data_IF_391661171901
#
_entry.id   IF_391661171901
#
_cell.length_a   1.000
_cell.length_b   1.000
_cell.length_c   1.000
_cell.angle_alpha   90.00
_cell.angle_beta   90.00
_cell.angle_gamma   90.00
#
_symmetry.space_group_name_H-M   'P 1'
#
loop_
_entity.id
_entity.type
_entity.pdbx_description
1 polymer ?
#
# COMPACT_ATOMS: atom_id res chain seq x y z
N UNK A 1 45.90 -44.77 -38.75
CA UNK A 1 44.77 -43.37 -39.54
C UNK A 1 44.91 -42.41 -38.21
N UNK A 2 45.94 -41.91 -37.92
CA UNK A 2 46.13 -40.59 -36.84
C UNK A 2 45.46 -39.59 -37.34
N UNK A 3 44.27 -39.21 -35.45
CA UNK A 3 43.40 -38.21 -35.39
C UNK A 3 44.28 -37.44 -34.63
N UNK A 4 44.38 -36.40 -35.43
CA UNK A 4 45.59 -34.96 -35.10
C UNK A 4 45.16 -34.51 -33.92
N UNK A 5 45.55 -33.89 -32.81
CA UNK A 5 44.98 -33.08 -31.98
C UNK A 5 45.44 -31.90 -32.69
N UNK A 6 44.61 -30.82 -32.85
CA UNK A 6 45.16 -29.42 -33.28
C UNK A 6 44.92 -28.44 -31.68
N UNK A 7 46.53 -28.05 -31.01
CA UNK A 7 46.39 -26.72 -29.97
C UNK A 7 45.50 -25.75 -30.22
N UNK A 8 44.85 -25.63 -28.90
CA UNK A 8 44.16 -24.21 -28.38
C UNK A 8 45.47 -22.97 -28.89
N UNK A 9 44.92 -21.88 -28.83
CA UNK A 9 45.23 -20.63 -29.15
C UNK A 9 45.20 -20.01 -26.98
N UNK A 10 46.10 -20.25 -26.63
CA UNK A 10 45.47 -19.05 -25.24
C UNK A 10 45.58 -17.58 -25.81
N UNK A 11 45.66 -16.81 -24.67
CA UNK A 11 45.43 -15.03 -24.75
C UNK A 11 44.11 -14.76 -25.09
N UNK A 12 43.60 -13.56 -24.59
CA UNK A 12 44.27 -12.55 -24.30
C UNK A 12 43.35 -11.28 -22.76
N UNK A 13 43.55 -11.04 -22.28
CA UNK A 13 43.36 -9.46 -21.41
C UNK A 13 42.13 -9.63 -20.85
N UNK A 14 42.39 -9.22 -19.03
CA UNK A 14 41.78 -8.69 -18.61
C UNK A 14 42.01 -7.19 -19.06
N UNK A 15 40.54 -6.37 -18.85
CA UNK A 15 40.80 -5.25 -19.17
C UNK A 15 39.77 -4.72 -17.76
N UNK A 16 40.45 -4.37 -16.73
CA UNK A 16 39.22 -3.75 -15.56
C UNK A 16 39.09 -2.20 -16.02
N UNK A 17 38.09 -2.24 -16.42
CA UNK A 17 37.28 -0.60 -16.33
C UNK A 17 37.20 0.45 -15.27
N UNK A 18 38.81 0.83 -14.43
CA UNK A 18 38.30 2.12 -14.14
C UNK A 18 37.63 2.68 -13.35
N UNK A 19 37.50 2.87 -11.76
CA UNK A 19 37.06 3.56 -10.84
C UNK A 19 37.22 4.62 -11.07
N UNK A 20 36.01 5.23 -11.58
CA UNK A 20 35.79 6.89 -11.65
C UNK A 20 34.70 7.22 -10.14
N UNK A 21 35.81 7.91 -9.17
CA UNK A 21 35.05 8.72 -8.06
C UNK A 21 35.48 10.33 -8.62
N UNK A 22 33.63 10.42 -8.60
CA UNK A 22 33.65 12.07 -8.57
C UNK A 22 33.38 12.47 -6.96
N UNK A 23 34.75 12.87 -6.20
CA UNK A 23 34.24 13.72 -5.23
C UNK A 23 35.12 14.93 -4.93
N UNK A 24 34.28 16.26 -5.27
CA UNK A 24 34.88 17.20 -4.71
C UNK A 24 35.26 17.93 -5.78
N UNK A 25 34.43 19.02 -6.25
CA UNK A 25 35.60 20.38 -6.35
C UNK A 25 33.65 21.68 -6.19
N UNK A 26 33.95 22.15 -4.76
CA UNK A 26 33.44 23.51 -4.69
C UNK A 26 34.28 24.10 -5.43
N UNK A 27 33.07 24.92 -6.63
CA UNK A 27 33.61 26.18 -7.57
C UNK A 27 31.99 27.14 -7.29
N UNK A 28 32.52 28.55 -6.75
CA UNK A 28 32.07 29.78 -7.30
C UNK A 28 30.93 29.78 -7.40
N UNK A 29 30.26 30.27 -6.50
CA UNK A 29 29.06 32.12 -6.55
C UNK A 29 29.86 32.92 -7.43
N UNK A 30 29.60 32.76 -8.71
CA UNK A 30 29.90 33.81 -9.58
C UNK A 30 27.92 34.43 -9.99
N UNK A 31 27.95 36.13 -9.27
CA UNK A 31 26.93 37.24 -9.92
C UNK A 31 26.77 37.11 -11.31
N UNK A 32 26.13 36.20 -11.13
CA UNK A 32 25.63 37.45 -13.46
C UNK A 32 24.87 38.45 -13.32
N UNK A 33 25.09 39.58 -13.13
CA UNK A 33 24.25 40.73 -13.65
C UNK A 33 23.43 40.81 -14.62
N UNK A 34 22.46 41.80 -14.73
CA UNK A 34 21.09 41.95 -15.48
C UNK A 34 21.67 42.06 -17.16
N UNK A 35 20.88 42.13 -17.94
CA UNK A 35 20.67 42.51 -19.33
C UNK A 35 20.33 41.48 -20.01
N UNK A 36 18.76 41.81 -20.24
CA UNK A 36 18.41 42.99 -21.34
C UNK A 36 17.49 42.52 -22.27
N UNK A 37 16.60 42.35 -22.56
CA UNK A 37 16.36 41.50 -23.83
C UNK A 37 14.34 41.69 -23.73
N UNK A 38 13.98 43.21 -23.63
CA UNK A 38 13.01 42.92 -23.83
C UNK A 38 12.40 42.54 -25.37
N UNK A 39 11.72 41.15 -25.86
CA UNK A 39 11.13 41.16 -26.79
C UNK A 39 9.25 41.31 -26.85
N UNK A 40 8.84 42.52 -27.22
CA UNK A 40 7.56 43.36 -27.58
C UNK A 40 7.10 41.91 -28.27
N UNK A 41 6.13 41.44 -27.81
CA UNK A 41 5.17 40.86 -29.20
C UNK A 41 4.01 41.41 -28.73
N UNK A 42 3.13 41.58 -29.68
CA UNK A 42 1.69 42.40 -29.45
C UNK A 42 0.87 41.63 -29.09
N UNK A 43 0.21 42.27 -27.69
CA UNK A 43 -1.31 41.29 -27.07
C UNK A 43 -2.18 40.65 -27.72
N UNK A 44 -2.67 39.58 -27.47
CA UNK A 44 -4.30 39.67 -28.04
C UNK A 44 -4.97 40.91 -28.13
N UNK A 45 -6.04 40.98 -28.39
CA UNK A 45 -7.32 42.02 -28.39
C UNK A 45 -8.10 41.47 -27.58
N UNK A 46 -8.62 42.09 -26.36
CA UNK A 46 -9.96 42.40 -25.48
C UNK A 46 -11.10 40.99 -25.86
N UNK A 47 -10.96 40.28 -25.04
CA UNK A 47 -12.31 39.56 -24.74
C UNK A 47 -12.85 40.08 -23.48
N UNK A 48 -12.80 41.75 -23.38
CA UNK A 48 -13.63 42.44 -22.40
C UNK A 48 -14.91 41.11 -22.06
N UNK A 49 -15.01 40.75 -21.16
CA UNK A 49 -15.61 39.96 -20.29
C UNK A 49 -15.68 39.74 -18.98
N UNK A 50 -16.29 40.94 -18.01
CA UNK A 50 -16.82 41.00 -16.82
C UNK A 50 -17.19 40.19 -16.26
N UNK A 51 -16.76 39.54 -15.04
CA UNK A 51 -17.38 39.15 -13.69
C UNK A 51 -16.44 39.33 -12.50
N UNK A 52 -17.29 40.66 -12.03
CA UNK A 52 -16.55 40.85 -11.02
C UNK A 52 -17.46 39.83 -9.74
N UNK A 53 -17.05 38.86 -9.00
CA UNK A 53 -17.62 38.37 -8.07
C UNK A 53 -16.27 38.09 -6.74
N UNK A 54 -15.94 38.39 -6.25
CA UNK A 54 -15.59 38.35 -4.74
C UNK A 54 -16.36 37.90 -4.44
N UNK A 55 -15.87 36.23 -3.73
CA UNK A 55 -16.85 36.17 -2.24
C UNK A 55 -15.24 36.74 -1.31
N UNK A 56 -15.03 37.22 -0.63
CA UNK A 56 -15.79 36.91 0.99
C UNK A 56 -14.96 35.90 1.97
N UNK A 57 -14.78 36.23 2.93
CA UNK A 57 -13.97 35.89 4.22
C UNK A 57 -14.30 34.43 4.30
N UNK A 58 -13.42 33.72 4.74
CA UNK A 58 -13.32 33.15 5.83
C UNK A 58 -11.38 32.82 5.95
N UNK A 59 -11.73 33.19 7.43
CA UNK A 59 -10.69 32.66 8.39
C UNK A 59 -10.90 31.50 9.04
N UNK A 60 -9.93 30.18 8.78
CA UNK A 60 -10.21 29.64 10.24
C UNK A 60 -9.73 29.34 10.85
N UNK A 61 -11.09 29.48 11.77
CA UNK A 61 -11.20 30.04 13.50
C UNK A 61 -10.77 28.97 14.13
N UNK A 62 -9.95 28.84 14.77
CA UNK A 62 -8.93 28.45 15.85
C UNK A 62 -10.44 27.55 16.92
N UNK A 63 -10.39 26.19 16.73
CA UNK A 63 -11.86 25.28 17.08
C UNK A 63 -10.86 24.84 18.20
N UNK A 64 -11.27 24.69 19.81
CA UNK A 64 -10.54 23.86 20.61
C UNK A 64 -11.61 23.10 20.97
N UNK A 65 -11.15 21.99 21.50
CA UNK A 65 -12.59 21.02 22.15
C UNK A 65 -13.17 19.96 20.99
N UNK A 66 -12.71 18.93 21.90
CA UNK A 66 -13.00 17.90 22.07
C UNK A 66 -12.02 16.24 22.52
N UNK A 67 -11.24 16.06 23.29
CA UNK A 67 -10.60 14.89 23.99
C UNK A 67 -11.66 13.88 24.54
N UNK A 68 -12.23 13.56 23.30
CA UNK A 68 -12.83 12.15 23.87
C UNK A 68 -12.27 11.08 23.52
N UNK A 69 -11.85 10.12 24.27
CA UNK A 69 -11.17 9.14 24.36
C UNK A 69 -11.46 8.28 23.30
N UNK A 70 -10.63 7.76 22.73
CA UNK A 70 -10.63 6.77 22.05
C UNK A 70 -10.17 5.54 23.01
N UNK A 71 -11.13 4.93 24.06
CA UNK A 71 -11.35 3.50 25.03
C UNK A 71 -10.97 2.54 23.87
N UNK A 72 -9.90 2.37 23.31
CA UNK A 72 -9.33 0.97 22.70
C UNK A 72 -9.41 -0.22 23.88
N UNK A 73 -10.31 -0.90 24.09
CA UNK A 73 -10.78 -2.05 25.23
C UNK A 73 -9.15 -3.00 24.50
N UNK A 74 -8.65 -3.29 25.34
CA UNK A 74 -7.45 -4.43 25.23
C UNK A 74 -8.19 -5.47 24.80
N UNK A 75 -7.86 -6.22 23.50
CA UNK A 75 -8.58 -7.65 23.34
C UNK A 75 -7.43 -8.60 24.11
N UNK A 76 -7.82 -8.81 25.24
CA UNK A 76 -7.11 -9.75 26.28
C UNK A 76 -7.75 -11.09 25.34
N UNK A 77 -6.47 -11.07 24.65
CA UNK A 77 -6.05 -12.86 24.14
C UNK A 77 -6.16 -13.42 25.45
N UNK A 78 -6.97 -14.25 25.61
CA UNK A 78 -6.71 -15.31 26.84
C UNK A 78 -6.29 -16.68 26.33
N UNK A 79 -4.56 -16.09 26.56
CA UNK A 79 -3.48 -17.56 26.10
C UNK A 79 -4.12 -18.78 27.35
N UNK A 80 -4.75 -19.61 26.83
CA UNK A 80 -4.61 -20.54 27.45
C UNK A 80 -3.12 -21.61 27.79
N UNK A 81 -3.22 -21.94 29.07
CA UNK A 81 -1.46 -22.31 29.39
C UNK A 81 -1.78 -23.61 29.36
N UNK A 82 -0.91 -23.99 28.67
CA UNK A 82 -0.98 -25.48 27.85
C UNK A 82 -0.50 -26.34 26.72
N UNK A 83 0.00 -25.55 25.97
CA UNK A 83 0.29 -26.48 24.59
C UNK A 83 2.06 -26.44 24.41
N UNK A 84 2.35 -27.67 24.58
CA UNK A 84 3.81 -27.47 24.39
C UNK A 84 4.30 -27.16 22.89
N UNK A 85 5.49 -26.36 23.63
CA UNK A 85 6.58 -25.69 22.23
C UNK A 85 6.76 -26.70 21.03
N UNK A 86 5.82 -26.90 20.16
CA UNK A 86 6.57 -27.12 18.84
C UNK A 86 7.31 -25.67 18.47
N UNK A 87 8.66 -26.01 18.31
CA UNK A 87 9.63 -25.76 17.90
C UNK A 87 10.03 -25.12 16.41
N UNK A 88 9.26 -25.05 15.84
CA UNK A 88 9.29 -24.60 14.25
C UNK A 88 9.93 -23.22 14.15
N UNK A 89 11.36 -23.30 14.22
CA UNK A 89 12.16 -22.24 13.65
C UNK A 89 12.23 -22.14 12.31
N UNK A 90 12.33 -20.77 11.69
CA UNK A 90 12.81 -20.42 10.93
C UNK A 90 11.95 -20.88 9.24
N UNK A 91 11.52 -20.49 8.62
CA UNK A 91 10.75 -20.14 7.50
C UNK A 91 10.03 -18.80 7.69
N UNK A 92 10.77 -17.69 6.87
CA UNK A 92 10.16 -16.64 6.26
C UNK A 92 9.24 -17.21 5.07
N UNK A 93 7.91 -16.93 5.76
CA UNK A 93 6.55 -17.14 5.04
C UNK A 93 6.52 -16.08 3.69
N UNK A 94 7.69 -16.23 2.55
CA UNK A 94 7.30 -15.95 1.47
C UNK A 94 6.79 -17.20 0.68
N UNK A 95 5.25 -17.00 0.37
CA UNK A 95 4.72 -17.10 -0.14
C UNK A 95 5.17 -18.74 -1.01
N UNK A 96 5.26 -20.10 -0.48
CA UNK A 96 5.07 -21.23 -1.11
C UNK A 96 4.27 -21.42 -2.08
N UNK A 97 3.66 -20.66 -3.26
CA UNK A 97 2.73 -21.22 -3.89
C UNK A 97 2.47 -22.56 -4.42
N UNK A 98 3.61 -23.53 -4.08
CA UNK A 98 3.60 -24.84 -4.04
C UNK A 98 2.39 -25.61 -3.92
N UNK A 99 2.00 -25.04 -2.60
CA UNK A 99 0.83 -26.08 -2.34
C UNK A 99 -0.81 -25.45 -2.23
N UNK A 100 -0.49 -24.59 -3.27
CA UNK A 100 -1.50 -24.05 -3.74
C UNK A 100 -2.06 -25.30 -4.99
N UNK A 101 -0.64 -25.69 -5.34
CA UNK A 101 -0.27 -26.76 -6.48
C UNK A 101 -0.73 -28.25 -6.36
N UNK A 102 -0.27 -28.53 -5.28
CA UNK A 102 -1.29 -29.51 -4.92
C UNK A 102 -2.23 -30.06 -3.89
N UNK A 103 -2.94 -30.90 -4.49
CA UNK A 103 -3.31 -32.27 -4.28
C UNK A 103 -4.36 -33.01 -5.35
N UNK A 104 -4.70 -32.40 -6.32
CA UNK A 104 -5.07 -32.88 -7.40
C UNK A 104 -4.35 -32.43 -8.78
N UNK A 105 -3.33 -33.29 -9.23
CA UNK A 105 -2.85 -33.39 -10.49
C UNK A 105 -3.50 -32.71 -11.40
N UNK A 106 -4.80 -33.02 -12.07
CA UNK A 106 -5.68 -32.25 -12.62
C UNK A 106 -5.72 -31.22 -12.74
N UNK A 107 -6.12 -30.62 -11.45
CA UNK A 107 -6.43 -29.01 -10.89
C UNK A 107 -5.23 -28.34 -11.61
N UNK A 108 -3.90 -28.74 -11.09
CA UNK A 108 -2.79 -27.78 -11.99
C UNK A 108 -2.60 -27.84 -13.12
N UNK A 109 -3.03 -28.73 -14.05
CA UNK A 109 -2.44 -28.89 -15.19
C UNK A 109 -3.93 -27.91 -16.01
N UNK A 110 -4.71 -27.85 -15.61
CA UNK A 110 -5.73 -27.22 -16.37
C UNK A 110 -5.66 -26.31 -15.91
N UNK A 111 -5.37 -25.22 -14.77
CA UNK A 111 -4.84 -23.87 -14.69
C UNK A 111 -3.41 -23.41 -15.69
N UNK A 112 -2.33 -24.52 -15.39
CA UNK A 112 -1.17 -24.25 -16.24
C UNK A 112 -1.71 -24.11 -17.65
N UNK A 113 -2.59 -25.30 -17.93
CA UNK A 113 -2.90 -24.91 -18.91
C UNK A 113 -3.80 -23.71 -19.46
N UNK A 114 -4.98 -23.52 -18.80
CA UNK A 114 -5.37 -21.81 -19.09
C UNK A 114 -4.43 -20.71 -19.19
N UNK A 115 -3.57 -20.51 -18.59
CA UNK A 115 -2.52 -19.79 -18.51
C UNK A 115 -2.18 -19.84 -19.96
N UNK A 116 -1.30 -20.83 -20.17
CA UNK A 116 -0.51 -21.17 -21.59
C UNK A 116 -1.45 -20.52 -22.59
N UNK A 117 -2.71 -21.10 -22.53
CA UNK A 117 -3.45 -20.30 -24.13
C UNK A 117 -4.01 -19.42 -24.06
N UNK A 118 -4.01 -18.36 -22.77
CA UNK A 118 -4.14 -16.91 -22.70
C UNK A 118 -3.11 -16.26 -23.00
N UNK A 119 -2.13 -16.85 -22.69
CA UNK A 119 -0.34 -15.72 -23.28
C UNK A 119 -0.26 -16.20 -25.10
N UNK A 120 -0.77 -17.18 -25.06
CA UNK A 120 -0.49 -17.82 -26.97
C UNK A 120 -1.58 -16.96 -27.36
N UNK A 121 -2.76 -16.77 -26.91
CA UNK A 121 -3.85 -15.89 -27.55
C UNK A 121 -2.86 -14.19 -27.54
N UNK A 122 -2.88 -13.88 -26.21
CA UNK A 122 -2.37 -12.83 -26.56
C UNK A 122 -1.04 -12.39 -27.25
N UNK A 123 -0.08 -13.24 -27.39
CA UNK A 123 1.30 -13.59 -28.55
C UNK A 123 0.38 -13.26 -29.86
N UNK A 124 -0.47 -14.31 -30.27
CA UNK A 124 -0.70 -14.18 -31.31
C UNK A 124 -1.81 -13.21 -31.47
N UNK A 125 -2.62 -12.42 -30.88
CA UNK A 125 -3.04 -11.29 -31.12
C UNK A 125 -1.88 -10.15 -31.56
N UNK A 126 -0.85 -10.12 -30.83
CA UNK A 126 -0.13 -8.84 -30.74
C UNK A 126 0.70 -9.02 -32.55
N UNK A 127 1.18 -10.57 -32.84
CA UNK A 127 1.52 -10.94 -33.99
C UNK A 127 0.59 -10.12 -35.65
N UNK A 128 -0.75 -10.85 -34.98
CA UNK A 128 -1.23 -10.85 -36.32
C UNK A 128 -1.76 -9.69 -36.79
N UNK A 129 -1.80 -8.66 -35.72
CA UNK A 129 -1.35 -7.07 -35.79
C UNK A 129 -0.47 -6.48 -37.26
N UNK A 130 1.62 -7.74 -36.61
CA UNK A 130 2.39 -6.67 -37.27
C UNK A 130 2.12 -7.07 -38.37
N UNK A 131 1.70 -8.81 -38.87
CA UNK A 131 1.97 -9.39 -40.06
C UNK A 131 1.17 -9.09 -41.16
N UNK A 132 -0.19 -8.23 -41.12
CA UNK A 132 -0.89 -7.68 -41.63
C UNK A 132 -0.42 -6.24 -42.34
N UNK A 133 0.63 -5.30 -41.82
CA UNK A 133 1.33 -4.15 -41.86
C UNK A 133 2.14 -4.36 -42.56
N UNK A 134 2.78 -5.10 -42.99
CA UNK A 134 4.02 -5.54 -44.37
C UNK A 134 4.23 -6.26 -45.23
N UNK A 135 2.92 -6.02 -45.57
CA UNK A 135 2.73 -6.56 -47.13
C UNK A 135 2.33 -5.97 -48.09
N UNK A 136 2.34 -4.17 -48.37
CA UNK A 136 2.35 -3.55 -49.39
C UNK A 136 2.65 -2.28 -49.23
N UNK A 137 3.61 -1.25 -48.22
CA UNK A 137 3.89 -0.35 -48.06
C UNK A 137 5.44 0.21 -47.59
N UNK A 138 6.29 0.12 -48.68
CA UNK A 138 7.63 0.46 -48.41
C UNK A 138 7.53 1.94 -47.52
N UNK A 139 7.50 2.23 -46.38
CA UNK A 139 7.32 3.63 -45.52
C UNK A 139 8.06 4.74 -46.12
N UNK A 140 7.34 5.78 -46.36
CA UNK A 140 7.91 6.74 -47.08
C UNK A 140 8.79 7.23 -46.08
N UNK A 141 9.91 8.41 -46.40
CA UNK A 141 10.84 9.07 -45.49
C UNK A 141 10.31 9.77 -44.72
N UNK A 142 8.88 10.57 -44.98
CA UNK A 142 8.10 11.14 -44.36
C UNK A 142 7.66 10.78 -43.05
N UNK A 143 6.86 9.33 -42.81
CA UNK A 143 6.83 8.47 -42.27
C UNK A 143 7.60 7.96 -41.50
N UNK A 144 8.86 8.03 -41.89
CA UNK A 144 9.99 7.33 -40.64
C UNK A 144 10.46 8.13 -39.82
N UNK A 145 10.29 9.58 -40.43
CA UNK A 145 10.57 10.98 -39.49
C UNK A 145 9.13 11.29 -38.27
N UNK A 146 8.53 10.72 -38.85
CA UNK A 146 6.93 11.04 -38.01
C UNK A 146 7.12 9.75 -36.89
N UNK A 147 7.04 8.61 -37.21
CA UNK A 147 7.67 7.51 -36.35
C UNK A 147 8.36 7.61 -35.40
N UNK A 148 9.65 8.13 -35.72
CA UNK A 148 11.17 8.87 -34.89
C UNK A 148 10.32 9.67 -33.62
N UNK A 149 9.48 10.59 -34.17
CA UNK A 149 9.12 11.84 -33.05
C UNK A 149 7.99 11.07 -32.08
N UNK A 150 7.22 10.51 -32.39
CA UNK A 150 6.55 9.84 -31.42
C UNK A 150 6.85 8.72 -30.88
N UNK A 151 8.33 8.37 -30.95
CA UNK A 151 9.09 7.03 -30.65
C UNK A 151 9.81 8.37 -29.74
N UNK A 152 10.18 9.39 -29.80
CA UNK A 152 10.78 10.31 -29.03
C UNK A 152 9.60 10.79 -27.83
N UNK A 153 8.56 11.55 -28.03
CA UNK A 153 7.69 11.13 -27.16
C UNK A 153 7.17 10.38 -26.07
N UNK A 154 7.15 9.21 -26.34
CA UNK A 154 6.91 8.08 -25.91
C UNK A 154 7.83 7.88 -24.63
N UNK A 155 9.25 8.19 -25.43
CA UNK A 155 10.64 7.75 -24.28
C UNK A 155 10.32 8.99 -23.22
N UNK A 156 10.37 10.10 -23.86
CA UNK A 156 10.23 11.69 -22.46
C UNK A 156 9.06 10.98 -21.76
N UNK A 157 7.93 10.67 -21.74
CA UNK A 157 6.59 10.21 -20.84
C UNK A 157 7.28 9.12 -20.19
N UNK A 158 8.22 8.15 -20.60
CA UNK A 158 8.75 7.26 -19.84
C UNK A 158 9.70 7.54 -18.95
N UNK A 159 10.26 8.69 -19.01
CA UNK A 159 11.48 9.02 -18.20
C UNK A 159 10.74 9.90 -16.95
N UNK A 160 9.82 10.79 -17.27
CA UNK A 160 8.71 11.54 -16.67
C UNK A 160 7.77 10.50 -15.72
N UNK A 161 7.55 9.74 -16.04
CA UNK A 161 6.67 8.45 -15.04
C UNK A 161 7.80 7.94 -14.10
N UNK A 162 8.66 7.35 -14.76
CA UNK A 162 10.48 6.86 -13.82
C UNK A 162 10.49 7.89 -12.85
N UNK A 163 10.66 9.29 -12.75
CA UNK A 163 11.21 9.96 -11.92
C UNK A 163 9.86 9.75 -11.11
N UNK A 164 8.70 10.53 -11.48
CA UNK A 164 7.62 10.69 -10.86
C UNK A 164 6.97 9.08 -9.71
N UNK A 165 7.50 8.07 -10.14
CA UNK A 165 7.55 6.36 -9.56
C UNK A 165 8.92 6.32 -9.00
N UNK A 166 9.77 7.36 -8.36
CA UNK A 166 10.99 7.54 -7.88
C UNK A 166 10.20 8.26 -6.77
N UNK A 167 10.00 9.51 -6.70
CA UNK A 167 9.15 10.36 -6.07
C UNK A 167 7.97 9.52 -4.76
N UNK A 168 7.33 9.05 -5.41
CA UNK A 168 6.56 8.46 -4.75
C UNK A 168 6.89 7.36 -3.92
N UNK A 169 7.93 6.82 -4.33
CA UNK A 169 8.55 5.76 -3.95
C UNK A 169 9.48 6.29 -2.41
N UNK A 170 9.83 6.95 -2.64
CA UNK A 170 10.44 8.26 -1.41
C UNK A 170 9.54 8.59 -0.80
N UNK A 171 8.58 8.68 -1.00
CA UNK A 171 7.50 9.62 -0.26
C UNK A 171 6.05 8.67 0.27
N UNK A 172 6.26 7.16 -0.20
CA UNK A 172 5.84 6.03 1.16
C UNK A 172 6.70 5.72 2.06
N UNK A 173 8.25 5.65 1.55
CA UNK A 173 9.58 5.36 2.63
C UNK A 173 9.28 6.62 3.77
N UNK A 174 9.22 7.77 3.66
CA UNK A 174 8.99 8.97 4.92
C UNK A 174 7.86 8.57 5.16
N UNK A 175 6.53 8.13 4.80
CA UNK A 175 5.39 7.98 5.60
C UNK A 175 5.37 6.57 6.46
N UNK A 176 6.00 5.32 6.08
CA UNK A 176 6.32 4.12 6.73
C UNK A 176 7.13 4.64 7.75
N UNK A 177 8.47 5.28 7.32
CA UNK A 177 9.21 5.41 8.72
C UNK A 177 8.63 6.34 9.90
N UNK A 178 7.44 7.36 9.45
CA UNK A 178 7.03 8.25 10.62
C UNK A 178 5.89 7.00 11.19
N UNK A 179 5.15 6.33 10.44
CA UNK A 179 4.70 5.07 10.69
C UNK A 179 5.49 4.44 12.57
N UNK A 180 6.49 3.69 11.75
CA UNK A 180 7.53 2.86 12.17
C UNK A 180 7.50 3.67 13.77
N UNK A 181 7.76 5.24 13.65
CA UNK A 181 8.46 5.94 14.86
C UNK A 181 6.94 5.97 16.04
N UNK A 182 6.30 6.02 15.37
CA UNK A 182 4.81 6.14 16.24
C UNK A 182 4.70 4.71 16.97
N UNK A 183 4.69 3.60 16.11
CA UNK A 183 4.49 2.56 16.73
C UNK A 183 5.65 2.02 17.77
N UNK A 184 6.95 2.70 17.81
CA UNK A 184 7.93 2.45 18.58
C UNK A 184 7.80 3.18 19.97
N UNK A 185 7.24 4.17 19.34
CA UNK A 185 6.65 5.32 20.82
C UNK A 185 5.36 4.68 21.85
N UNK A 186 4.63 4.03 20.87
CA UNK A 186 3.66 3.51 21.88
C UNK A 186 3.90 2.19 22.10
N UNK A 187 5.07 1.44 21.80
CA UNK A 187 5.30 0.31 22.71
C UNK A 187 5.76 0.59 23.85
N UNK A 188 6.60 1.65 23.80
CA UNK A 188 7.63 2.14 25.14
C UNK A 188 6.60 2.70 26.11
N UNK A 189 6.17 3.56 25.54
CA UNK A 189 4.21 4.24 26.63
C UNK A 189 3.85 2.91 27.17
N UNK A 190 3.53 1.76 26.51
CA UNK A 190 2.92 0.59 26.91
C UNK A 190 3.52 -0.36 28.07
N UNK A 191 5.34 -0.03 27.66
CA UNK A 191 6.24 -0.76 28.56
C UNK A 191 6.43 0.10 29.97
N UNK A 192 6.30 1.48 29.86
CA UNK A 192 6.32 2.15 30.77
C UNK A 192 5.36 2.18 31.81
N UNK A 193 4.26 1.70 31.54
CA UNK A 193 2.75 1.79 31.92
C UNK A 193 2.87 0.14 32.57
N UNK A 194 3.35 -0.81 32.16
CA UNK A 194 3.46 -2.16 32.33
C UNK A 194 4.09 -2.44 33.79
N UNK A 195 5.50 -1.62 33.36
CA UNK A 195 6.45 -1.31 34.59
C UNK A 195 5.79 -1.09 35.85
N UNK A 196 5.16 0.54 35.85
CA UNK A 196 4.41 1.19 36.76
C UNK A 196 3.06 0.47 37.65
N UNK A 197 2.52 -0.21 36.92
CA UNK A 197 1.77 -1.54 37.31
C UNK A 197 2.41 -2.45 37.99
N UNK A 198 3.53 -3.32 37.58
CA UNK A 198 4.20 -4.44 38.21
C UNK A 198 4.38 -3.33 39.95
N UNK A 199 5.40 -2.37 39.28
CA UNK A 199 5.71 -1.85 40.99
C UNK A 199 4.19 -1.47 42.05
N UNK A 200 3.55 -0.72 41.54
CA UNK A 200 2.60 -0.83 42.61
C UNK A 200 1.25 -2.40 43.01
N UNK A 201 1.55 -3.19 42.01
CA UNK A 201 1.43 -4.69 42.72
C UNK A 201 2.69 -5.07 43.82
N UNK A 202 3.56 -4.70 43.57
CA UNK A 202 4.49 -5.79 44.52
C UNK A 202 4.57 -4.40 45.69
N UNK A 203 4.70 -2.96 45.82
CA UNK A 203 4.58 -2.25 46.22
C UNK A 203 3.70 -2.46 47.43
N UNK A 204 2.62 -3.07 46.97
CA UNK A 204 0.87 -3.03 47.50
C UNK A 204 0.72 -3.84 49.05
N UNK A 205 0.87 -4.03 50.21
CA UNK A 205 1.20 -4.66 50.91
C UNK A 205 -0.32 -5.50 50.96
N UNK A 206 0.06 -6.99 51.35
CA UNK A 206 -0.93 -7.93 50.84
C UNK A 206 -2.38 -7.83 51.29
N UNK A 207 -2.93 -7.40 50.75
CA UNK A 207 -4.55 -6.96 50.93
C UNK A 207 -5.50 -8.26 51.81
N UNK A 208 -5.81 -7.70 53.42
CA UNK A 208 -5.83 -8.97 53.79
C UNK A 208 -7.19 -9.62 53.22
N UNK A 209 -6.99 -10.95 52.71
CA UNK A 209 -7.74 -11.66 51.91
C UNK A 209 -9.31 -11.44 52.38
N UNK A 210 -9.84 -10.77 51.79
CA UNK A 210 -11.28 -10.41 51.98
C UNK A 210 -11.82 -11.70 51.56
N UNK A 211 -12.98 -12.14 52.21
CA UNK A 211 -13.53 -13.62 51.99
C UNK A 211 -13.91 -13.87 50.36
N UNK A 212 -13.65 -15.16 49.84
CA UNK A 212 -14.43 -14.76 48.73
C UNK A 212 -16.08 -14.55 48.40
N UNK A 213 -16.59 -13.82 48.41
CA UNK A 213 -17.88 -13.52 48.09
C UNK A 213 -17.98 -14.04 47.14
N UNK A 214 -18.56 -15.65 46.36
CA UNK A 214 -19.27 -15.88 45.68
C UNK A 214 -20.54 -15.16 45.08
N UNK A 215 -19.92 -14.79 44.04
CA UNK A 215 -20.53 -14.07 43.20
C UNK A 215 -21.51 -15.19 41.98
N UNK A 216 -21.86 -15.71 41.87
CA UNK A 216 -22.72 -16.88 41.05
C UNK A 216 -23.44 -15.24 39.87
N UNK A 217 -22.65 -15.46 39.12
CA UNK A 217 -22.87 -14.70 37.91
C UNK A 217 -24.65 -15.23 37.54
N UNK A 218 -25.18 -14.59 38.42
CA UNK A 218 -26.75 -14.63 37.79
C UNK A 218 -27.43 -13.43 36.45
N UNK A 219 -27.07 -14.49 35.46
CA UNK A 219 -27.03 -14.23 33.66
C UNK A 219 -28.68 -14.37 33.48
N UNK A 220 -29.23 -13.24 34.57
CA UNK A 220 -30.53 -12.54 34.18
C UNK A 220 -30.33 -11.80 32.53
N UNK A 221 -30.59 -12.25 31.53
CA UNK A 221 -31.11 -11.81 30.54
C UNK A 221 -32.20 -10.06 30.24
N UNK A 222 -31.36 -9.64 31.12
CA UNK A 222 -31.67 -8.03 31.37
C UNK A 222 -30.88 -6.95 30.79
N UNK A 223 -30.02 -7.22 29.94
CA UNK A 223 -29.37 -6.53 28.87
C UNK A 223 -30.47 -5.68 28.30
N UNK A 224 -30.94 -4.20 28.60
CA UNK A 224 -31.11 -3.25 28.53
C UNK A 224 -30.95 -3.00 26.63
N UNK A 225 -31.54 -3.39 25.79
CA UNK A 225 -31.23 -3.69 24.38
C UNK A 225 -30.85 -2.52 23.81
N UNK A 226 -29.40 -2.39 23.62
CA UNK A 226 -28.80 -0.68 23.04
C UNK A 226 -30.24 -0.09 21.62
N UNK A 227 -30.17 0.84 22.08
CA UNK A 227 -31.18 1.95 20.89
C UNK A 227 -30.49 1.55 19.62
N UNK A 228 -29.09 1.70 19.55
CA UNK A 228 -28.49 1.36 18.13
C UNK A 228 -28.60 0.00 18.00
N UNK A 229 -28.63 -1.20 17.94
CA UNK A 229 -28.87 -2.23 17.92
C UNK A 229 -30.52 -2.48 17.21
N UNK A 230 -31.29 -2.54 17.93
CA UNK A 230 -32.65 -1.89 18.00
C UNK A 230 -32.89 -1.38 16.18
N UNK A 231 -32.28 -0.16 15.58
CA UNK A 231 -32.26 0.49 14.48
C UNK A 231 -31.59 -0.63 13.23
N UNK A 232 -30.31 -1.20 13.69
CA UNK A 232 -30.03 -2.31 12.61
C UNK A 232 -30.74 -2.99 12.69
N UNK A 233 -31.78 -4.12 13.75
CA UNK A 233 -33.13 -5.26 13.37
C UNK A 233 -33.53 -4.33 11.91
N UNK A 234 -34.27 -3.42 12.15
CA UNK A 234 -35.19 -2.84 11.62
C UNK A 234 -34.64 -2.62 9.71
N UNK A 235 -33.27 -2.15 10.11
CA UNK A 235 -32.78 -1.78 8.23
C UNK A 235 -32.84 -3.45 7.86
N UNK A 236 -31.64 -4.05 9.01
CA UNK A 236 -31.81 -5.96 8.59
C UNK A 236 -33.18 -6.35 8.09
N UNK A 237 -34.34 -6.27 8.85
CA UNK A 237 -35.76 -6.54 8.26
C UNK A 237 -36.46 -5.75 7.11
N UNK A 238 -36.28 -4.97 6.91
CA UNK A 238 -36.42 -4.05 5.73
C UNK A 238 -35.39 -4.37 4.41
N UNK A 239 -34.55 -5.62 4.26
CA UNK A 239 -33.72 -6.23 3.33
C UNK A 239 -32.98 -5.57 3.15
N UNK A 240 -31.73 -4.83 3.97
CA UNK A 240 -31.08 -4.40 3.41
C UNK A 240 -29.32 -5.06 3.61
N UNK A 241 -28.64 -5.11 3.05
CA UNK A 241 -27.11 -5.76 2.95
C UNK A 241 -26.51 -5.14 4.62
N UNK A 242 -25.58 -5.72 4.84
CA UNK A 242 -25.47 -5.63 6.13
C UNK A 242 -24.14 -4.33 5.95
N UNK A 243 -23.59 -4.42 4.39
CA UNK A 243 -22.40 -3.10 4.28
C UNK A 243 -23.29 -1.88 4.15
N UNK A 244 -24.84 -1.87 3.51
CA UNK A 244 -25.16 -0.48 3.66
C UNK A 244 -25.72 -0.22 4.84
N UNK A 245 -26.02 -1.02 5.89
CA UNK A 245 -26.31 -0.87 7.10
C UNK A 245 -25.37 -0.02 7.98
N UNK A 246 -24.19 -0.88 7.89
CA UNK A 246 -22.55 -0.77 8.20
C UNK A 246 -22.73 1.22 7.91
N UNK A 247 -22.73 1.32 7.01
CA UNK A 247 -22.68 2.97 6.11
C UNK A 247 -24.08 3.88 6.58
N UNK A 248 -25.11 3.12 6.78
CA UNK A 248 -25.92 4.01 7.69
C UNK A 248 -25.96 4.53 8.79
N UNK A 249 -25.60 3.63 9.60
CA UNK A 249 -25.62 3.42 11.00
C UNK A 249 -24.18 4.41 11.46
N UNK A 250 -23.19 4.12 10.66
CA UNK A 250 -21.69 4.82 10.80
C UNK A 250 -21.20 3.74 11.80
N UNK A 251 -21.21 2.16 11.72
CA UNK A 251 -20.78 1.46 12.46
C UNK A 251 -19.61 0.37 11.39
N UNK A 252 -18.67 -0.16 12.25
CA UNK A 252 -18.02 -1.31 11.50
C UNK A 252 -18.39 -1.87 10.96
N UNK A 253 -18.62 -2.74 9.25
CA UNK A 253 -19.11 -3.68 9.00
C UNK A 253 -19.50 -5.13 9.49
N UNK A 254 -17.88 -5.47 9.81
CA UNK A 254 -18.27 -6.61 11.32
C UNK A 254 -18.78 -6.57 12.77
N UNK A 255 -19.32 -5.55 13.29
CA UNK A 255 -19.69 -5.40 13.96
C UNK A 255 -21.23 -5.60 14.07
N UNK A 256 -21.90 -5.00 12.19
CA UNK A 256 -23.05 -5.41 12.05
C UNK A 256 -23.08 -6.78 11.43
N UNK A 257 -22.25 -7.57 11.28
CA UNK A 257 -22.63 -8.91 11.22
C UNK A 257 -22.60 -9.70 11.99
N UNK A 258 -22.11 -8.90 13.28
CA UNK A 258 -21.56 -10.04 14.49
C UNK A 258 -23.19 -9.57 14.90
N UNK A 259 -23.44 -8.61 15.06
CA UNK A 259 -25.04 -8.42 15.71
C UNK A 259 -26.20 -8.94 15.37
N UNK A 260 -26.17 -9.20 13.48
CA UNK A 260 -27.44 -9.85 12.85
C UNK A 260 -27.35 -11.11 13.39
N UNK A 261 -25.66 -11.83 13.44
CA UNK A 261 -25.50 -13.15 14.05
C UNK A 261 -25.83 -13.76 15.16
N UNK A 262 -25.74 -12.83 15.96
CA UNK A 262 -26.06 -13.04 17.92
C UNK A 262 -28.11 -12.95 17.61
N UNK A 263 -28.77 -12.81 16.40
CA UNK A 263 -30.08 -12.73 16.45
C UNK A 263 -30.60 -14.21 15.75
N UNK A 264 -29.73 -14.82 15.07
CA UNK A 264 -29.81 -15.69 14.06
C UNK A 264 -29.77 -16.95 14.99
N UNK A 265 -29.15 -16.93 15.91
CA UNK A 265 -28.85 -18.31 16.90
C UNK A 265 -29.18 -18.38 18.11
#
# INVERSE_FOLDING_TARGET
IHTTMDPMPARMRTDEPEMNDPHGSDSAHTLTEGGGGTLIGPPPPDTAGKNDQSPGFNAPTARPESAAGFVTEPIVLQRSPGEPMHETAGATGFWDVSDLIGSDGLSGILMAGGVLIIVVILLRRLWRGKRRRHATETPTPREQIAALRTQAENRSRIETFRIEAHDFTRQMAALLDTKAARLEQLIADADDRLCRLAEAEHGSPPQPTRPPKNRTPSIEPTAAVDPGHVRIYQLADSGMDSIEIARQTGQPTGQVELILALRAG
#
